data_IF_831856829497
#
_entry.id   IF_831856829497
#
_cell.length_a   1.000
_cell.length_b   1.000
_cell.length_c   1.000
_cell.angle_alpha   90.00
_cell.angle_beta   90.00
_cell.angle_gamma   90.00
#
_symmetry.space_group_name_H-M   'P 1'
#
loop_
_entity.id
_entity.type
_entity.pdbx_description
1 polymer ?
#
# COMPACT_ATOMS: atom_id res chain seq x y z
N UNK A 1 -20.01 7.35 2.72
CA UNK A 1 -20.43 5.90 2.66
C UNK A 1 -18.87 4.96 2.82
N UNK A 2 -18.02 5.32 2.10
CA UNK A 2 -16.99 4.53 1.57
C UNK A 2 -15.39 4.80 2.37
N UNK A 3 -15.34 5.74 3.63
CA UNK A 3 -13.86 6.20 3.70
C UNK A 3 -13.31 5.24 4.38
N UNK A 4 -14.15 4.52 5.65
CA UNK A 4 -14.23 3.66 6.64
C UNK A 4 -13.83 2.10 6.03
N UNK A 5 -14.47 1.88 4.87
CA UNK A 5 -14.38 0.45 3.96
C UNK A 5 -12.73 0.01 3.51
N UNK A 6 -12.20 1.37 2.73
CA UNK A 6 -10.66 1.22 2.37
C UNK A 6 -9.71 0.93 3.60
N UNK A 7 -9.86 1.38 4.73
CA UNK A 7 -8.87 1.91 6.30
C UNK A 7 -8.96 0.37 6.37
N UNK A 8 -10.56 0.05 6.46
CA UNK A 8 -10.49 -1.45 7.34
C UNK A 8 -9.90 -2.68 6.17
N UNK A 9 -10.20 -2.52 4.90
CA UNK A 9 -9.20 -3.39 3.68
C UNK A 9 -8.28 -3.17 4.02
N UNK A 10 -7.29 -2.39 4.25
CA UNK A 10 -6.34 -2.15 4.13
C UNK A 10 -4.97 -3.03 4.13
N UNK A 11 -5.08 -3.36 5.58
CA UNK A 11 -4.54 -4.60 6.22
C UNK A 11 -4.55 -6.11 4.87
N UNK A 12 -5.65 -6.15 4.34
CA UNK A 12 -5.99 -7.32 3.68
C UNK A 12 -5.80 -7.58 2.04
N UNK A 13 -5.21 -5.86 1.73
CA UNK A 13 -4.37 -5.49 0.64
C UNK A 13 -3.58 -6.03 1.08
N UNK A 14 -2.85 -5.25 1.47
CA UNK A 14 -1.10 -5.73 2.06
C UNK A 14 -0.97 -7.16 2.25
N UNK A 15 -1.66 -7.84 2.55
CA UNK A 15 -1.39 -9.09 3.28
C UNK A 15 -1.20 -10.14 1.99
N UNK A 16 -2.29 -9.34 0.99
CA UNK A 16 -2.25 -10.27 -0.55
C UNK A 16 -1.51 -9.31 -1.14
N UNK A 17 -0.36 -8.11 -0.77
CA UNK A 17 0.48 -7.28 -1.89
C UNK A 17 1.63 -8.35 -1.25
N UNK A 18 1.84 -8.84 -0.23
CA UNK A 18 2.69 -9.40 0.73
C UNK A 18 3.15 -11.04 -0.24
N UNK A 19 2.02 -11.45 -0.60
CA UNK A 19 1.94 -12.71 -1.18
C UNK A 19 2.14 -12.49 -2.48
N UNK A 20 2.34 -11.27 -3.33
CA UNK A 20 2.26 -11.13 -4.53
C UNK A 20 3.84 -10.76 -5.10
N UNK A 21 4.11 -9.94 -3.76
CA UNK A 21 5.82 -9.74 -4.19
C UNK A 21 6.75 -10.59 -4.00
N UNK A 22 5.95 -11.67 -2.60
CA UNK A 22 6.71 -13.18 -2.45
C UNK A 22 6.42 -13.95 -3.51
N UNK A 23 5.33 -14.01 -3.96
CA UNK A 23 5.11 -14.93 -5.65
C UNK A 23 5.54 -14.26 -7.28
N UNK A 24 6.64 -13.65 -6.81
CA UNK A 24 6.44 -12.96 -8.23
C UNK A 24 5.65 -12.36 -8.99
N UNK A 25 4.53 -11.93 -8.49
CA UNK A 25 3.27 -12.10 -9.95
C UNK A 25 2.56 -12.95 -9.83
N UNK A 26 2.99 -14.24 -9.49
CA UNK A 26 1.93 -15.82 -9.44
C UNK A 26 0.70 -15.91 -8.57
N UNK A 27 0.51 -15.18 -7.02
CA UNK A 27 -0.72 -15.33 -6.21
C UNK A 27 -0.59 -13.64 -5.45
N UNK A 28 -1.76 -13.08 -5.43
CA UNK A 28 -2.03 -12.21 -4.69
C UNK A 28 -2.63 -10.96 -5.60
N UNK A 29 -2.39 -9.66 -4.80
CA UNK A 29 -3.30 -8.88 -5.75
C UNK A 29 -2.08 -7.14 -5.38
N UNK A 30 -1.72 -6.82 -6.73
CA UNK A 30 -0.75 -5.34 -6.69
C UNK A 30 -1.64 -4.76 -5.50
N UNK A 31 -1.05 -4.13 -4.95
CA UNK A 31 -1.74 -2.87 -4.06
C UNK A 31 -1.37 -1.63 -4.92
N UNK A 32 -2.35 -1.01 -5.37
CA UNK A 32 -2.99 -0.12 -6.47
C UNK A 32 -3.85 0.76 -5.12
N UNK A 33 -2.71 1.74 -4.51
CA UNK A 33 -3.21 2.66 -3.60
C UNK A 33 -2.72 4.05 -4.51
N UNK A 34 -3.25 4.46 -5.52
CA UNK A 34 -2.91 5.77 -5.98
C UNK A 34 -4.15 6.43 -5.76
N UNK A 35 -3.78 7.41 -5.45
CA UNK A 35 -5.07 8.53 -5.17
C UNK A 35 -5.95 8.66 -3.96
N UNK A 36 -5.57 7.58 -3.46
CA UNK A 36 -6.63 7.20 -2.05
C UNK A 36 -5.97 8.02 -0.60
N UNK A 37 -6.94 8.24 -0.07
CA UNK A 37 -6.79 9.05 0.85
C UNK A 37 -6.67 7.80 2.36
N UNK A 38 -5.24 7.60 2.48
CA UNK A 38 -4.83 6.50 3.87
C UNK A 38 -4.46 7.49 5.08
N UNK A 39 -4.68 9.00 5.19
CA UNK A 39 -4.12 9.34 6.22
C UNK A 39 -4.39 9.04 7.67
N UNK A 40 -3.73 8.91 8.69
CA UNK A 40 -3.63 7.94 9.63
C UNK A 40 -3.68 6.47 10.04
N UNK A 41 -3.33 5.86 8.35
CA UNK A 41 -3.44 4.87 8.35
C UNK A 41 -2.10 4.14 8.63
N UNK A 42 -2.75 2.89 8.96
CA UNK A 42 -1.25 1.92 10.02
C UNK A 42 -0.93 1.03 9.11
N UNK A 43 0.16 1.37 8.54
CA UNK A 43 1.17 0.40 7.76
C UNK A 43 2.27 -0.27 8.77
N UNK A 44 2.63 -0.63 9.65
CA UNK A 44 3.46 -1.33 10.94
C UNK A 44 3.77 -2.17 10.13
N UNK A 45 4.88 -2.78 10.06
CA UNK A 45 5.77 -4.18 9.79
C UNK A 45 4.96 -4.75 8.04
N UNK A 46 4.39 -3.69 7.19
CA UNK A 46 3.82 -3.88 6.19
C UNK A 46 5.03 -4.40 4.83
N UNK A 47 4.73 -5.48 4.15
CA UNK A 47 5.59 -4.83 3.14
C UNK A 47 4.65 -4.24 1.70
N UNK A 48 5.26 -3.23 1.32
CA UNK A 48 4.63 -1.94 0.43
C UNK A 48 5.65 -1.99 -0.73
N UNK A 49 6.50 -3.44 -1.20
CA UNK A 49 7.43 -3.12 -2.09
C UNK A 49 6.63 -3.10 -3.65
N UNK A 50 7.04 -2.23 -4.72
CA UNK A 50 6.71 -1.87 -5.58
C UNK A 50 5.06 -1.90 -5.90
N UNK A 51 4.76 -1.34 -4.78
CA UNK A 51 3.12 -0.74 -4.45
C UNK A 51 2.71 0.91 -5.46
N UNK A 52 1.58 0.94 -5.62
CA UNK A 52 1.32 2.22 -5.96
C UNK A 52 1.02 2.65 -4.86
N UNK A 53 1.57 4.14 -4.79
CA UNK A 53 1.23 5.19 -4.10
C UNK A 53 1.22 6.51 -4.39
N UNK A 54 1.20 6.67 -5.65
CA UNK A 54 1.06 7.36 -6.37
C UNK A 54 -0.06 8.91 -5.89
N UNK A 55 -0.13 9.88 -5.67
CA UNK A 55 -0.58 10.77 -5.47
C UNK A 55 -2.14 10.39 -4.04
N UNK A 56 -1.47 8.98 -3.29
CA UNK A 56 -1.87 8.98 -2.06
C UNK A 56 -1.70 10.16 -0.99
N UNK A 57 -2.68 10.25 0.13
CA UNK A 57 -2.64 11.33 1.02
C UNK A 57 -1.96 10.00 2.01
N UNK A 58 -0.63 9.74 2.22
CA UNK A 58 -0.29 9.62 3.64
C UNK A 58 -0.02 10.28 4.98
N UNK A 59 -1.00 11.62 4.98
CA UNK A 59 -0.41 12.10 5.71
C UNK A 59 -1.08 11.90 7.26
N UNK A 60 0.03 11.70 8.57
CA UNK A 60 0.03 10.89 9.71
C UNK A 60 0.12 9.66 9.60
N UNK A 61 0.17 9.01 8.28
CA UNK A 61 0.36 7.55 8.05
C UNK A 61 1.55 6.90 8.60
N UNK A 62 0.82 5.79 9.38
CA UNK A 62 2.40 4.84 10.27
C UNK A 62 3.07 3.84 9.50
N UNK A 63 4.37 4.14 9.20
CA UNK A 63 5.19 3.12 8.48
C UNK A 63 6.41 2.05 8.39
N UNK A 64 6.07 2.64 10.36
CA UNK A 64 7.41 2.18 11.33
C UNK A 64 7.38 0.43 10.93
N UNK A 65 8.79 0.14 11.00
CA UNK A 65 9.15 -1.46 10.26
C UNK A 65 8.59 -1.37 8.77
N UNK A 66 7.48 -0.69 8.04
CA UNK A 66 7.43 -1.11 6.96
C UNK A 66 8.63 -1.70 5.85
N UNK A 67 8.34 -1.97 5.13
CA UNK A 67 9.25 -2.42 3.50
C UNK A 67 8.39 -1.57 2.20
N UNK A 68 9.49 -0.84 2.08
CA UNK A 68 8.52 0.25 0.63
C UNK A 68 9.78 0.41 -0.03
N UNK A 69 10.98 -0.33 -0.54
CA UNK A 69 11.59 -0.46 -1.21
C UNK A 69 11.32 -0.78 -2.75
N UNK A 70 11.41 -0.05 -3.87
CA UNK A 70 10.98 -0.15 -4.82
C UNK A 70 9.42 0.16 -5.35
N UNK A 71 9.36 1.28 -4.41
CA UNK A 71 7.52 1.64 -4.80
C UNK A 71 7.89 2.36 -6.26
N UNK A 72 7.27 2.16 -7.10
CA UNK A 72 6.93 2.89 -8.41
C UNK A 72 6.82 4.89 -8.19
N UNK A 73 7.88 5.01 -7.19
CA UNK A 73 7.46 7.02 -7.78
C UNK A 73 7.93 7.22 -9.27
N UNK A 74 6.40 7.09 -10.12
CA UNK A 74 6.15 7.46 -11.65
C UNK A 74 6.09 8.95 -11.25
N UNK A 75 7.83 9.15 -11.57
CA UNK A 75 8.14 10.80 -11.80
C UNK A 75 7.56 11.47 -13.64
N UNK A 76 5.64 12.18 -13.10
CA UNK A 76 5.62 12.51 -14.22
C UNK A 76 6.78 13.67 -15.03
N UNK A 77 6.94 13.50 -15.92
CA UNK A 77 8.20 13.93 -16.98
C UNK A 77 7.02 15.45 -17.34
#
# INVERSE_FOLDING_TARGET
>A
MKKASLISMLPQILSSHKKWFTSKGKEGIFADLSEENLQEGNFRNCNLVEANLQAADLSYADFTDSDLGGQTFWRPN
#
